data_IF_716953550794
#
_entry.id   IF_716953550794
#
_cell.length_a   1.000
_cell.length_b   1.000
_cell.length_c   1.000
_cell.angle_alpha   90.00
_cell.angle_beta   90.00
_cell.angle_gamma   90.00
#
_symmetry.space_group_name_H-M   'P 1'
#
loop_
_entity.id
_entity.type
_entity.pdbx_description
1 polymer ?
#
# COMPACT_ATOMS: atom_id res chain seq x y z
N UNK A 1 2.84 -8.81 -13.81
CA UNK A 1 4.83 -9.02 -13.89
C UNK A 1 5.24 -10.30 -14.11
N UNK A 2 6.27 -10.53 -14.68
CA UNK A 2 6.38 -12.18 -14.68
C UNK A 2 7.62 -12.13 -14.00
N UNK A 3 7.43 -12.32 -12.65
CA UNK A 3 8.65 -12.89 -12.05
C UNK A 3 9.05 -14.61 -11.68
N UNK A 4 9.97 -15.26 -11.94
CA UNK A 4 10.36 -16.43 -12.08
C UNK A 4 9.15 -17.14 -10.69
N UNK A 5 8.57 -18.04 -11.62
CA UNK A 5 7.71 -19.09 -10.56
C UNK A 5 8.90 -19.52 -9.50
N UNK A 6 7.84 -19.57 -8.63
CA UNK A 6 8.31 -20.13 -7.07
C UNK A 6 9.47 -19.15 -6.05
N UNK A 7 9.87 -18.11 -6.60
CA UNK A 7 10.32 -16.67 -5.97
C UNK A 7 9.01 -16.13 -4.80
N UNK A 8 9.46 -15.72 -3.34
CA UNK A 8 8.72 -15.03 -2.50
C UNK A 8 8.65 -13.47 -3.31
N UNK A 9 7.52 -12.86 -3.51
CA UNK A 9 7.13 -11.73 -4.00
C UNK A 9 6.93 -11.44 -2.80
N UNK A 10 6.70 -9.97 -1.97
CA UNK A 10 6.19 -9.69 -0.81
C UNK A 10 5.36 -8.34 -0.90
N UNK A 11 3.94 -8.11 -0.45
CA UNK A 11 3.55 -6.92 -1.06
C UNK A 11 2.80 -5.97 0.30
N UNK A 12 2.84 -5.03 0.64
CA UNK A 12 2.43 -3.88 1.48
C UNK A 12 1.42 -3.34 1.17
N UNK A 13 -0.21 -3.37 1.64
CA UNK A 13 -0.85 -2.56 1.49
C UNK A 13 -1.65 -2.20 2.34
N UNK A 14 -2.18 -0.50 2.69
CA UNK A 14 -2.90 -0.11 3.67
C UNK A 14 -4.32 0.62 3.10
N UNK A 15 -5.28 -0.03 3.75
CA UNK A 15 -6.69 0.15 3.23
C UNK A 15 -6.89 2.22 3.17
N UNK A 16 -6.17 2.61 4.18
CA UNK A 16 -5.87 4.18 3.90
C UNK A 16 -7.01 4.39 5.12
N UNK A 17 -7.60 6.19 4.51
CA UNK A 17 -8.38 6.68 5.55
C UNK A 17 -7.45 7.53 6.98
N UNK A 18 -6.22 7.40 6.47
CA UNK A 18 -5.39 7.84 8.04
C UNK A 18 -4.83 8.64 6.95
N UNK A 19 -4.64 9.99 7.16
CA UNK A 19 -3.22 11.21 6.82
C UNK A 19 -2.18 11.17 7.38
N UNK A 20 -0.98 10.92 6.75
CA UNK A 20 0.36 10.99 6.77
C UNK A 20 0.56 9.83 6.91
N UNK A 21 -0.04 8.69 6.76
CA UNK A 21 0.51 7.42 6.51
C UNK A 21 1.01 6.83 5.13
N UNK A 22 2.48 7.22 5.60
CA UNK A 22 3.71 6.84 4.70
C UNK A 22 4.26 5.20 5.09
N UNK A 23 4.18 4.72 6.01
CA UNK A 23 5.08 3.26 6.73
C UNK A 23 5.04 2.84 5.25
N UNK A 24 4.41 2.61 4.16
CA UNK A 24 4.85 2.03 2.97
C UNK A 24 5.80 2.29 2.59
N UNK A 25 6.55 3.67 2.29
CA UNK A 25 7.88 4.29 1.91
C UNK A 25 9.00 3.58 3.08
N UNK A 26 8.63 3.35 3.67
CA UNK A 26 9.95 2.92 5.09
C UNK A 26 9.71 1.30 4.73
N UNK A 27 8.38 1.00 5.01
CA UNK A 27 8.41 -0.93 4.82
C UNK A 27 9.61 -1.07 3.60
N UNK A 28 8.81 -0.84 2.61
CA UNK A 28 9.58 -1.04 1.38
C UNK A 28 11.10 -1.47 1.30
N UNK A 29 11.85 -0.29 1.44
CA UNK A 29 13.36 -0.29 1.84
C UNK A 29 13.83 -1.02 2.87
N UNK A 30 12.89 -1.45 4.27
CA UNK A 30 13.31 -2.44 5.24
C UNK A 30 13.40 -3.87 4.25
N UNK A 31 12.28 -4.34 4.20
CA UNK A 31 12.49 -5.42 3.53
C UNK A 31 13.13 -5.77 2.31
N UNK A 32 13.53 -4.82 1.30
CA UNK A 32 14.26 -4.69 0.45
C UNK A 32 16.34 -5.27 1.17
N UNK A 33 16.39 -4.03 1.67
CA UNK A 33 17.65 -3.99 1.88
C UNK A 33 17.83 -5.96 3.06
N UNK A 34 16.70 -6.56 3.72
CA UNK A 34 16.77 -7.90 3.84
C UNK A 34 16.92 -8.58 3.04
N UNK A 35 16.55 -8.45 1.32
CA UNK A 35 17.07 -9.29 0.16
C UNK A 35 15.85 -9.46 -0.54
N UNK A 36 14.84 -9.58 0.26
CA UNK A 36 13.40 -10.27 -0.24
C UNK A 36 13.07 -8.69 -1.44
N UNK A 37 11.83 -9.30 -2.34
CA UNK A 37 11.01 -8.65 -3.49
C UNK A 37 10.22 -7.95 -3.11
N UNK A 38 9.97 -6.86 -3.12
CA UNK A 38 8.65 -6.24 -3.25
C UNK A 38 8.44 -5.15 -4.14
N UNK A 39 7.49 -5.96 -5.15
CA UNK A 39 7.70 -4.81 -5.96
C UNK A 39 6.24 -3.98 -5.66
N UNK A 40 5.90 -2.32 -4.92
CA UNK A 40 4.99 -1.72 -4.85
C UNK A 40 4.51 -0.67 -5.73
N UNK A 41 3.34 -0.91 -6.41
CA UNK A 41 2.42 -0.46 -7.02
C UNK A 41 1.10 0.25 -6.17
N UNK A 42 1.45 1.82 -6.47
CA UNK A 42 0.58 2.66 -5.61
C UNK A 42 -0.24 3.56 -6.49
N UNK A 43 -2.12 3.68 -5.79
CA UNK A 43 -2.78 4.46 -6.39
C UNK A 43 -2.15 6.11 -5.86
N UNK A 44 -2.35 7.50 -6.55
CA UNK A 44 -2.26 8.78 -6.42
C UNK A 44 -3.37 8.79 -5.24
N UNK A 45 -3.82 9.75 -4.65
CA UNK A 45 -4.59 10.34 -3.69
C UNK A 45 -5.83 10.30 -5.03
N UNK A 46 -7.18 9.75 -4.13
CA UNK A 46 -8.64 10.26 -4.90
C UNK A 46 -9.17 11.51 -4.00
N UNK A 47 -9.06 11.19 -2.49
CA UNK A 47 -10.13 11.94 -1.43
C UNK A 47 -8.63 11.71 -0.35
N UNK A 48 -7.81 11.90 -0.42
CA UNK A 48 -6.55 11.94 0.62
C UNK A 48 -6.26 13.50 0.11
N UNK A 49 -5.42 14.18 0.99
CA UNK A 49 -4.61 15.65 1.08
C UNK A 49 -3.18 14.97 0.03
N UNK A 50 -2.73 13.28 0.17
CA UNK A 50 -1.71 13.09 -0.36
C UNK A 50 -1.77 11.54 -0.66
N UNK A 51 -1.23 10.88 -1.94
CA UNK A 51 -1.60 8.96 -1.98
C UNK A 51 0.08 8.56 -1.79
N UNK A 52 0.30 7.97 -1.62
CA UNK A 52 1.67 7.11 -1.54
C UNK A 52 2.35 7.37 -2.70
N UNK A 53 2.11 6.95 -4.08
CA UNK A 53 2.20 7.70 -5.67
C UNK A 53 2.55 9.34 -5.61
N UNK A 54 1.99 9.96 -5.01
CA UNK A 54 2.39 11.86 -4.93
C UNK A 54 3.69 11.72 -4.35
N UNK A 55 3.46 11.36 -3.27
CA UNK A 55 4.84 11.76 -1.88
C UNK A 55 6.17 10.88 -2.83
N UNK A 56 6.16 9.78 -2.98
CA UNK A 56 7.38 9.43 -3.39
C UNK A 56 7.70 10.02 -4.65
N UNK A 57 6.62 10.40 -5.79
CA UNK A 57 7.01 11.59 -6.59
C UNK A 57 7.96 12.99 -6.55
N UNK A 58 7.73 13.34 -5.47
CA UNK A 58 9.07 14.00 -4.81
C UNK A 58 9.86 13.43 -4.85
N UNK A 59 10.47 12.56 -4.68
CA UNK A 59 12.16 12.24 -4.47
C UNK A 59 12.17 11.32 -5.80
N UNK A 60 11.46 10.50 -6.35
CA UNK A 60 11.71 9.84 -7.95
C UNK A 60 10.34 9.64 -8.47
N UNK A 61 10.78 9.54 -10.19
CA UNK A 61 9.53 9.37 -11.38
C UNK A 61 9.19 7.93 -10.75
N UNK A 62 7.39 8.17 -11.03
CA UNK A 62 6.81 7.32 -10.24
C UNK A 62 6.08 6.49 -11.45
N UNK A 63 5.85 7.58 -12.68
CA UNK A 63 5.37 7.02 -14.27
C UNK A 63 6.15 6.36 -14.82
N UNK A 64 6.29 4.79 -14.21
CA UNK A 64 7.36 4.36 -15.52
C UNK A 64 6.60 2.89 -15.89
N UNK A 65 6.82 2.33 -17.52
CA UNK A 65 7.03 1.09 -17.73
C UNK A 65 6.70 -0.08 -17.10
N UNK A 66 6.23 -1.26 -17.55
CA UNK A 66 6.15 -1.95 -16.95
C UNK A 66 7.86 -2.62 -17.03
N UNK A 67 8.29 -2.94 -18.22
CA UNK A 67 9.66 -3.09 -18.85
C UNK A 67 10.17 -2.32 -17.32
N UNK A 68 10.31 -0.77 -17.61
CA UNK A 68 11.02 -0.18 -16.65
C UNK A 68 10.83 -0.79 -15.25
N UNK A 69 9.77 -1.54 -14.71
CA UNK A 69 9.58 -1.37 -13.27
C UNK A 69 10.63 -2.66 -12.89
N UNK A 70 10.26 -3.90 -14.20
CA UNK A 70 10.82 -5.36 -13.61
C UNK A 70 12.61 -4.59 -13.78
N UNK A 71 13.29 -3.34 -14.77
CA UNK A 71 14.62 -3.65 -14.62
C UNK A 71 14.89 -2.45 -13.13
N UNK A 72 13.76 -2.23 -13.16
CA UNK A 72 14.15 -1.47 -11.05
C UNK A 72 14.03 -2.22 -10.15
N UNK A 73 13.16 -3.18 -10.19
CA UNK A 73 12.78 -4.43 -9.31
C UNK A 73 13.98 -5.52 -9.42
N UNK A 74 14.70 -6.11 -10.45
CA UNK A 74 15.34 -6.55 -10.81
C UNK A 74 16.75 -6.75 -10.02
N UNK A 75 17.27 -4.91 -10.08
CA UNK A 75 18.07 -4.30 -9.41
C UNK A 75 18.64 -4.02 -8.08
N UNK A 76 17.27 -3.86 -7.77
CA UNK A 76 16.74 -3.22 -6.64
C UNK A 76 15.94 -3.96 -5.11
N UNK A 77 15.69 -4.99 -6.07
CA UNK A 77 14.64 -5.83 -4.71
C UNK A 77 13.32 -5.21 -5.00
N UNK A 78 13.08 -3.85 -5.12
CA UNK A 78 11.82 -3.16 -4.91
C UNK A 78 11.51 -2.01 -6.03
N UNK A 79 10.06 -1.36 -5.91
CA UNK A 79 9.73 -0.48 -6.54
C UNK A 79 9.15 0.17 -5.72
N UNK A 80 8.57 1.18 -5.98
CA UNK A 80 7.64 2.20 -6.00
C UNK A 80 6.91 3.00 -7.23
N UNK A 81 5.76 2.61 -7.42
CA UNK A 81 5.48 2.97 -9.04
C UNK A 81 4.21 3.32 -8.86
N UNK A 82 3.34 4.11 -9.55
CA UNK A 82 2.11 4.56 -9.87
C UNK A 82 1.06 3.57 -10.70
N UNK A 83 0.56 2.78 -9.96
CA UNK A 83 -0.34 1.82 -10.34
C UNK A 83 -1.13 1.87 -11.94
N UNK A 84 -1.63 3.60 -12.02
CA UNK A 84 -2.56 3.93 -12.91
C UNK A 84 -1.87 4.20 -14.30
N UNK A 85 -0.38 4.46 -14.18
CA UNK A 85 0.58 4.05 -15.42
C UNK A 85 1.15 2.29 -15.93
N UNK A 86 0.19 1.69 -14.99
CA UNK A 86 0.65 0.04 -15.51
C UNK A 86 -1.24 -0.54 -15.47
N UNK A 87 -1.23 -1.05 -16.66
CA UNK A 87 -2.45 -2.11 -16.70
C UNK A 87 -2.36 -3.27 -16.24
N UNK A 88 -2.55 -3.13 -14.91
CA UNK A 88 -2.73 -4.20 -13.82
C UNK A 88 -3.83 -4.95 -13.49
N UNK A 89 -5.10 -3.71 -13.45
CA UNK A 89 -6.41 -4.42 -13.29
C UNK A 89 -7.29 -3.32 -14.00
N UNK A 90 -7.62 -2.80 -15.49
CA UNK A 90 -7.93 -2.30 -15.87
C UNK A 90 -9.54 -1.72 -15.78
N UNK A 91 -10.11 -3.05 -15.27
CA UNK A 91 -11.58 -3.40 -15.13
C UNK A 91 -11.99 -2.99 -13.85
N UNK A 92 -10.64 -2.74 -12.79
CA UNK A 92 -11.21 -2.15 -11.55
C UNK A 92 -10.70 -0.81 -11.47
N UNK A 93 -9.91 -0.27 -12.76
CA UNK A 93 -9.82 1.05 -12.80
C UNK A 93 -10.92 2.10 -13.08
N UNK A 94 -12.11 1.71 -13.96
CA UNK A 94 -13.32 1.64 -14.62
C UNK A 94 -14.44 1.97 -13.67
N UNK A 95 -14.65 0.67 -12.58
CA UNK A 95 -15.12 0.84 -11.57
C UNK A 95 -14.84 1.75 -10.42
N UNK A 96 -13.75 1.88 -10.34
CA UNK A 96 -13.61 2.76 -9.48
C UNK A 96 -13.96 4.35 -10.16
N UNK A 97 -13.75 4.98 -11.41
CA UNK A 97 -14.13 5.90 -11.95
C UNK A 97 -15.98 6.18 -11.75
N UNK A 98 -16.57 4.90 -12.34
CA UNK A 98 -17.92 5.17 -11.81
C UNK A 98 -18.71 5.24 -10.29
N UNK A 99 -17.65 4.70 -9.23
CA UNK A 99 -18.60 4.65 -7.82
C UNK A 99 -18.21 5.85 -6.89
N UNK A 100 -16.88 6.27 -7.69
CA UNK A 100 -15.89 7.32 -6.41
C UNK A 100 -17.11 8.81 -6.53
N UNK A 101 -17.99 8.69 -7.77
CA UNK A 101 -18.52 10.16 -7.99
C UNK A 101 -19.92 10.22 -7.36
N UNK A 102 -20.29 8.66 -6.88
CA UNK A 102 -21.43 8.41 -6.81
C UNK A 102 -21.36 7.86 -4.91
N UNK A 103 -20.22 8.39 -4.11
CA UNK A 103 -19.88 7.58 -2.91
C UNK A 103 -20.28 6.36 -2.68
N UNK A 104 -20.36 5.55 -3.72
CA UNK A 104 -20.89 4.01 -3.31
C UNK A 104 -19.47 3.09 -3.61
N UNK A 105 -18.76 2.39 -2.33
CA UNK A 105 -17.71 1.71 -1.91
C UNK A 105 -18.40 0.96 -1.24
N UNK A 106 -18.67 -0.43 -1.75
CA UNK A 106 -19.15 -1.88 -1.38
C UNK A 106 -17.59 -2.79 -0.59
N UNK A 107 -17.74 -3.20 0.72
CA UNK A 107 -16.40 -3.88 1.02
C UNK A 107 -16.00 -4.97 0.38
N UNK A 108 -17.12 -5.66 -0.30
CA UNK A 108 -16.33 -6.45 -1.53
C UNK A 108 -16.22 -6.47 -2.61
N UNK A 109 -16.72 -5.20 -2.89
CA UNK A 109 -15.34 -4.33 -4.17
C UNK A 109 -14.36 -3.62 -3.93
N UNK A 110 -14.17 -3.50 -2.90
CA UNK A 110 -13.13 -2.75 -2.00
C UNK A 110 -11.84 -4.23 -1.79
N UNK A 111 -12.35 -4.78 -1.43
CA UNK A 111 -11.00 -6.34 -0.89
C UNK A 111 -10.94 -6.86 -2.65
N UNK A 112 -12.21 -6.58 -3.86
CA UNK A 112 -12.04 -7.46 -4.68
C UNK A 112 -10.82 -6.32 -5.68
N UNK A 113 -10.65 -5.50 -5.35
CA UNK A 113 -10.17 -3.90 -6.23
C UNK A 113 -8.67 -4.50 -5.26
N UNK A 114 -8.57 -4.54 -4.13
CA UNK A 114 -7.08 -4.32 -3.76
C UNK A 114 -6.42 -5.98 -4.33
N UNK A 115 -7.12 -6.87 -4.14
CA UNK A 115 -6.47 -8.21 -4.25
C UNK A 115 -6.13 -8.56 -6.02
N UNK A 116 -7.22 -8.04 -6.50
CA UNK A 116 -6.78 -8.12 -8.07
C UNK A 116 -5.36 -7.40 -8.36
N UNK A 117 -5.16 -6.52 -7.86
CA UNK A 117 -3.59 -5.56 -8.12
C UNK A 117 -2.54 -6.26 -7.52
N UNK A 118 -2.82 -6.76 -6.16
CA UNK A 118 -1.67 -7.91 -5.66
C UNK A 118 -0.99 -8.95 -6.62
N UNK A 119 -2.65 -9.55 -6.94
CA UNK A 119 -2.41 -11.03 -7.91
C UNK A 119 -2.12 -10.15 -8.96
N UNK A 120 -2.35 -9.98 -10.05
CA UNK A 120 -1.62 -9.19 -10.81
C UNK A 120 0.18 -8.61 -10.95
N UNK A 121 0.19 -7.87 -9.78
CA UNK A 121 1.37 -7.53 -9.61
C UNK A 121 2.01 -9.00 -9.07
N UNK A 122 1.43 -10.01 -9.08
CA UNK A 122 2.74 -11.41 -8.81
C UNK A 122 3.33 -11.83 -7.47
N UNK A 123 2.18 -10.86 -6.22
CA UNK A 123 2.21 -11.06 -5.08
C UNK A 123 2.04 -12.33 -4.70
N UNK A 124 2.87 -13.19 -3.61
CA UNK A 124 2.91 -14.11 -3.16
C UNK A 124 2.59 -14.31 -1.36
N UNK A 125 2.77 -12.91 -0.75
CA UNK A 125 2.99 -13.15 0.02
C UNK A 125 2.64 -11.42 0.44
N UNK A 126 1.48 -11.10 1.24
CA UNK A 126 0.56 -9.47 1.53
C UNK A 126 0.44 -9.08 2.61
N UNK A 127 0.84 -8.38 3.28
CA UNK A 127 0.43 -7.49 4.45
C UNK A 127 -0.30 -6.74 4.33
N UNK A 128 -1.80 -6.86 5.18
CA UNK A 128 -2.63 -5.35 4.88
C UNK A 128 -2.94 -4.87 5.88
N UNK A 129 -2.63 -3.40 6.27
CA UNK A 129 -2.87 -2.69 7.19
C UNK A 129 -4.37 -2.10 6.79
N UNK A 130 -4.94 -2.13 8.33
CA UNK A 130 -6.10 -1.78 8.18
C UNK A 130 -6.59 -0.89 9.37
N UNK A 131 -6.17 0.44 8.91
CA UNK A 131 -6.63 1.37 10.23
C UNK A 131 -8.19 1.54 10.60
N UNK A 132 -8.18 1.70 11.49
CA UNK A 132 -10.25 1.61 12.22
C UNK A 132 -9.94 2.99 13.29
N UNK A 133 -11.25 4.15 12.90
CA UNK A 133 -10.89 5.43 13.61
C UNK A 133 -11.95 6.19 12.74
N UNK A 134 -12.70 7.51 13.16
CA UNK A 134 -13.29 8.24 12.80
C UNK A 134 -12.50 8.38 11.68
N UNK A 135 -13.68 8.56 10.31
CA UNK A 135 -12.90 9.65 9.23
C UNK A 135 -12.09 8.42 8.26
N UNK A 136 -11.64 7.26 8.71
CA UNK A 136 -11.42 6.17 8.32
C UNK A 136 -12.21 5.25 7.39
N UNK A 137 -11.24 4.15 6.47
CA UNK A 137 -12.29 2.99 5.69
C UNK A 137 -12.96 2.41 6.94
N UNK A 138 -13.17 2.08 8.10
CA UNK A 138 -13.94 1.55 8.92
C UNK A 138 -13.73 2.22 9.89
N UNK A 139 -14.58 2.90 10.27
CA UNK A 139 -14.88 3.83 11.58
C UNK A 139 -15.23 2.92 13.08
N UNK A 140 -15.46 1.39 12.86
CA UNK A 140 -15.23 0.75 14.28
C UNK A 140 -14.44 -0.70 14.06
N UNK A 141 -13.77 -0.78 14.92
CA UNK A 141 -13.29 -1.76 15.40
C UNK A 141 -13.76 -3.01 14.72
N UNK A 142 -14.91 -3.47 15.00
CA UNK A 142 -16.43 -4.40 14.33
C UNK A 142 -16.07 -4.47 12.93
N UNK A 143 -16.18 -3.35 11.99
CA UNK A 143 -15.92 -3.27 10.84
C UNK A 143 -14.94 -3.63 10.26
N UNK A 144 -13.21 -3.35 10.88
CA UNK A 144 -12.22 -3.46 10.76
C UNK A 144 -12.02 -4.98 10.84
N UNK A 145 -12.55 -6.21 11.81
CA UNK A 145 -12.30 -7.25 12.16
C UNK A 145 -13.62 -8.10 10.84
N UNK A 146 -14.13 -7.52 10.42
CA UNK A 146 -15.50 -8.18 9.74
C UNK A 146 -14.38 -8.03 8.00
N UNK A 147 -13.60 -7.29 8.21
CA UNK A 147 -12.97 -6.62 6.32
C UNK A 147 -12.20 -7.51 6.72
N UNK A 148 -11.17 -7.56 7.52
CA UNK A 148 -10.11 -8.52 7.91
C UNK A 148 -10.53 -9.92 7.34
N UNK A 149 -11.80 -10.62 8.30
CA UNK A 149 -12.34 -11.83 7.85
C UNK A 149 -12.42 -12.18 6.66
N UNK A 150 -12.94 -10.84 5.50
CA UNK A 150 -13.07 -10.92 4.10
C UNK A 150 -11.94 -10.87 3.48
N UNK A 151 -11.08 -10.20 3.95
CA UNK A 151 -9.32 -10.40 2.71
C UNK A 151 -9.23 -11.45 3.15
N UNK A 152 -8.86 -12.10 4.43
CA UNK A 152 -8.62 -14.02 4.68
C UNK A 152 -8.93 -14.98 3.94
N UNK A 153 -9.98 -14.64 3.89
CA UNK A 153 -11.21 -15.73 3.16
C UNK A 153 -10.88 -15.57 1.17
N UNK A 154 -10.54 -14.02 0.85
CA UNK A 154 -10.37 -14.31 -0.40
C UNK A 154 -9.13 -14.17 -0.88
N UNK A 155 -8.26 -13.85 0.46
CA UNK A 155 -6.51 -14.62 0.19
C UNK A 155 -6.26 -15.90 -0.09
N UNK A 156 -7.09 -16.37 0.61
CA UNK A 156 -7.13 -17.96 0.85
C UNK A 156 -7.02 -18.58 -1.01
N UNK A 157 -8.57 -18.45 -1.03
CA UNK A 157 -9.01 -18.78 -2.85
C UNK A 157 -7.72 -17.76 -3.82
N UNK A 158 -7.19 -17.11 -3.67
CA UNK A 158 -6.22 -16.85 -4.59
C UNK A 158 -4.97 -16.92 -4.23
N UNK A 159 -4.39 -18.30 -3.42
CA UNK A 159 -3.68 -18.78 -2.82
C UNK A 159 -2.64 -17.62 -2.39
N UNK A 160 -2.88 -16.83 -1.62
CA UNK A 160 -1.94 -15.72 -1.35
C UNK A 160 -1.88 -15.59 0.48
N UNK A 161 -0.42 -16.22 0.86
CA UNK A 161 -0.18 -16.02 2.31
C UNK A 161 -0.59 -14.57 2.71
N UNK A 162 -1.02 -14.42 3.77
CA UNK A 162 -1.65 -12.46 4.52
C UNK A 162 -1.55 -12.85 5.58
N UNK A 163 -0.89 -11.87 5.69
CA UNK A 163 -0.89 -10.71 7.35
C UNK A 163 -1.89 -9.68 7.02
N UNK A 164 -2.88 -10.00 8.37
CA UNK A 164 -3.86 -8.59 8.45
C UNK A 164 -3.39 -8.23 9.80
N UNK A 165 -2.88 -6.85 9.67
CA UNK A 165 -3.03 -6.23 11.23
C UNK A 165 -4.37 -4.83 11.38
N UNK A 166 -4.98 -4.41 12.31
CA UNK A 166 -5.55 -3.94 12.89
C UNK A 166 -5.26 -2.84 13.34
N UNK A 167 -4.70 -1.19 12.96
CA UNK A 167 -3.95 -0.06 13.20
C UNK A 167 -5.10 0.88 13.90
N UNK A 168 -4.73 1.98 15.05
CA UNK A 168 -5.40 2.62 15.29
C UNK A 168 -4.90 3.86 14.36
N UNK A 169 -6.15 4.59 13.75
CA UNK A 169 -6.56 5.39 12.98
C UNK A 169 -7.04 6.83 13.52
N UNK A 170 -6.90 7.19 14.41
CA UNK A 170 -7.71 7.91 15.04
C UNK A 170 -7.32 9.38 14.95
N UNK A 171 -5.93 9.20 14.49
CA UNK A 171 -4.80 10.57 14.87
C UNK A 171 -4.22 10.49 13.03
N UNK A 172 -3.71 11.38 12.54
CA UNK A 172 -2.50 11.53 11.40
C UNK A 172 -1.49 10.66 11.95
N UNK A 173 -0.24 10.73 11.43
CA UNK A 173 0.63 9.90 10.83
C UNK A 173 1.64 10.87 11.08
N UNK A 174 3.13 11.02 11.77
CA UNK A 174 3.81 11.40 11.55
C UNK A 174 3.47 13.04 11.37
N UNK A 175 3.99 14.19 11.14
CA UNK A 175 4.40 15.74 11.54
C UNK A 175 4.14 16.95 10.65
N UNK A 176 3.80 15.98 9.40
CA UNK A 176 3.29 16.66 8.69
C UNK A 176 2.58 15.84 7.36
N UNK A 177 1.39 16.75 6.45
CA UNK A 177 0.26 16.60 5.60
C UNK A 177 0.66 17.10 4.28
N UNK A 178 0.44 16.24 2.92
CA UNK A 178 0.70 16.63 2.13
C UNK A 178 2.06 16.18 1.22
N UNK A 179 2.15 15.97 -0.24
CA UNK A 179 3.41 14.86 -0.42
C UNK A 179 4.90 15.88 -0.01
N UNK A 180 5.23 16.99 0.41
CA UNK A 180 6.17 16.92 0.61
C UNK A 180 6.50 16.88 1.98
N UNK A 181 5.91 17.38 2.90
CA UNK A 181 6.08 17.24 4.20
C UNK A 181 5.75 15.42 4.68
N UNK A 182 5.22 14.76 4.13
CA UNK A 182 5.01 13.56 4.25
C UNK A 182 6.68 12.81 3.59
N UNK A 183 7.16 13.71 2.80
CA UNK A 183 8.36 12.82 1.95
C UNK A 183 9.41 13.18 3.33
N UNK A 184 9.36 14.42 4.20
CA UNK A 184 10.35 14.82 4.65
C UNK A 184 10.58 13.68 5.92
N UNK A 185 9.44 13.22 6.39
CA UNK A 185 9.23 12.85 7.32
C UNK A 185 9.65 11.27 7.18
N UNK A 186 9.34 10.84 5.98
CA UNK A 186 9.97 9.59 5.91
C UNK A 186 11.21 9.18 5.61
N UNK A 187 12.08 10.51 4.69
CA UNK A 187 13.35 10.35 4.83
C UNK A 187 14.14 10.49 6.26
N UNK A 188 13.42 11.35 7.35
CA UNK A 188 13.67 11.35 8.18
C UNK A 188 14.02 9.97 9.41
N UNK A 189 12.99 9.23 9.06
CA UNK A 189 12.44 8.02 9.71
C UNK A 189 13.62 6.99 9.21
N UNK A 190 13.99 7.20 7.91
CA UNK A 190 15.03 6.26 7.33
C UNK A 190 16.62 6.60 7.89
N UNK A 191 16.82 7.97 8.18
CA UNK A 191 18.03 8.35 8.57
C UNK A 191 18.08 7.98 10.42
N UNK A 192 17.27 6.98 10.92
CA UNK A 192 17.30 7.20 12.08
C UNK A 192 16.29 8.22 12.89
N UNK A 193 16.10 9.46 12.64
CA UNK A 193 15.52 10.55 13.34
C UNK A 193 13.71 10.34 12.73
N UNK A 194 13.26 11.61 13.15
CA UNK A 194 11.83 11.61 12.26
C UNK A 194 10.53 10.90 13.79
N UNK A 195 9.26 11.68 13.20
CA UNK A 195 8.50 10.91 14.25
C UNK A 195 8.20 9.32 14.73
N UNK A 196 7.98 9.33 16.09
CA UNK A 196 8.28 7.92 16.62
C UNK A 196 6.99 7.16 15.83
N UNK A 197 5.68 7.67 15.98
CA UNK A 197 4.75 6.70 15.40
C UNK A 197 4.44 6.30 14.12
N UNK A 198 5.36 7.28 13.09
CA UNK A 198 5.53 6.80 12.04
C UNK A 198 6.72 5.93 11.65
N UNK A 199 7.67 6.03 12.26
CA UNK A 199 8.65 4.59 12.82
C UNK A 199 8.41 3.54 13.64
N UNK A 200 7.93 3.37 14.56
CA UNK A 200 7.16 2.04 15.12
C UNK A 200 6.42 1.54 14.16
N UNK A 201 5.28 2.05 13.63
CA UNK A 201 4.34 1.32 13.34
C UNK A 201 5.25 0.94 11.41
N UNK A 202 5.84 1.52 11.14
CA UNK A 202 6.98 0.65 9.98
C UNK A 202 7.36 0.06 10.39
N UNK A 203 8.09 -0.35 11.59
CA UNK A 203 9.04 -1.66 11.85
C UNK A 203 8.32 -2.40 12.24
N UNK A 204 7.28 -2.37 13.65
CA UNK A 204 5.98 -3.60 13.57
C UNK A 204 5.39 -4.25 12.27
N UNK A 205 5.59 -3.00 11.12
CA UNK A 205 4.62 -3.55 9.54
C UNK A 205 5.99 -4.61 9.11
N UNK A 206 7.38 -4.43 9.51
CA UNK A 206 8.23 -5.25 8.29
C UNK A 206 8.59 -6.20 9.36
N UNK A 207 8.36 -6.32 10.54
CA UNK A 207 8.46 -7.56 11.29
C UNK A 207 7.37 -8.88 11.48
#
# INVERSE_FOLDING_TARGET
MHFKKGKIILDKHSCGGVPGNRTTMIVIPIIASLGYTIPKTSSRAITSASGTADTFEVLAPVNLSRKKIEEVVRKTKACIAWGGGVDLASADDKMIKIRHPLSIDPKGMLVASIMAKKKAAGATHVLIDIPWGKGTKSETKKEAKKLKKLFLKIGKLLGLKMKIILTDGSQPIGNGIGPALEATDVISVLKGNGPSDLREKAIFMAT
#
